data_IF_380800516215
#
_entry.id   IF_380800516215
#
_cell.length_a   1.000
_cell.length_b   1.000
_cell.length_c   1.000
_cell.angle_alpha   90.00
_cell.angle_beta   90.00
_cell.angle_gamma   90.00
#
_symmetry.space_group_name_H-M   'P 1'
#
loop_
_entity.id
_entity.type
_entity.pdbx_description
1 polymer ?
#
# COMPACT_ATOMS: atom_id res chain seq x y z
N UNK A 1 -26.08 25.39 7.99
CA UNK A 1 -24.97 24.63 8.05
C UNK A 1 -24.96 24.00 9.48
N UNK A 2 -25.14 22.63 9.52
CA UNK A 2 -24.91 21.67 10.64
C UNK A 2 -23.46 21.00 10.41
N UNK A 3 -23.01 21.13 11.54
CA UNK A 3 -21.61 20.86 12.50
C UNK A 3 -21.34 19.52 12.43
N UNK A 4 -22.09 18.62 11.47
CA UNK A 4 -21.23 17.13 11.32
C UNK A 4 -20.70 17.14 10.12
N UNK A 5 -20.40 18.43 9.33
CA UNK A 5 -19.08 17.57 8.35
C UNK A 5 -17.91 18.23 8.99
N UNK A 6 -17.88 18.15 10.52
CA UNK A 6 -16.26 18.45 11.00
C UNK A 6 -15.71 17.39 11.11
N UNK A 7 -15.54 16.18 11.08
CA UNK A 7 -15.93 15.07 11.59
C UNK A 7 -15.61 13.96 10.67
N UNK A 8 -15.35 13.85 9.40
CA UNK A 8 -15.29 12.78 8.25
C UNK A 8 -14.72 13.19 6.56
N UNK A 9 -13.55 14.09 6.51
CA UNK A 9 -12.45 13.93 6.19
C UNK A 9 -11.40 13.14 6.12
N UNK A 10 -11.94 12.23 7.15
CA UNK A 10 -10.59 10.75 6.38
C UNK A 10 -10.48 10.67 5.15
N UNK A 11 -10.09 11.19 4.23
CA UNK A 11 -9.67 10.40 2.73
C UNK A 11 -9.31 9.37 3.49
N UNK A 12 -9.96 8.58 3.39
CA UNK A 12 -9.77 7.02 3.04
C UNK A 12 -9.04 6.67 1.35
N UNK A 13 -7.82 6.61 1.72
CA UNK A 13 -7.22 5.63 0.46
C UNK A 13 -7.62 4.54 0.43
N UNK A 14 -9.01 4.01 0.04
CA UNK A 14 -9.42 2.82 -0.12
C UNK A 14 -9.48 2.90 -1.99
N UNK A 15 -9.20 1.21 -2.20
CA UNK A 15 -9.42 0.69 -3.42
C UNK A 15 -10.64 1.16 -4.09
N UNK A 16 -10.73 2.17 -5.09
CA UNK A 16 -11.96 2.75 -5.36
C UNK A 16 -13.08 1.36 -6.16
N UNK A 17 -14.34 1.53 -5.90
CA UNK A 17 -14.67 -0.46 -6.14
C UNK A 17 -14.51 -0.96 -5.51
N UNK A 18 -13.17 -1.13 -4.09
CA UNK A 18 -12.75 -2.52 -4.38
C UNK A 18 -14.22 -2.84 -2.98
N UNK A 19 -13.72 -4.06 -2.35
CA UNK A 19 -14.40 -4.74 -1.12
C UNK A 19 -13.39 -5.13 -0.22
N UNK A 20 -13.71 -4.87 1.32
CA UNK A 20 -12.67 -5.48 2.10
C UNK A 20 -12.18 -6.76 2.21
N UNK A 21 -10.85 -6.69 2.55
CA UNK A 21 -10.37 -8.03 2.41
C UNK A 21 -9.60 -8.87 3.88
N UNK A 22 -10.15 -10.23 4.26
CA UNK A 22 -9.14 -10.51 5.44
C UNK A 22 -7.42 -10.55 5.25
N UNK A 23 -7.41 -9.97 6.97
CA UNK A 23 -5.66 -9.99 6.80
C UNK A 23 -5.03 -11.38 5.73
N UNK A 24 -3.79 -11.20 4.88
CA UNK A 24 -3.50 -12.74 4.56
C UNK A 24 -4.45 -13.09 3.52
N UNK A 25 -5.57 -12.62 2.94
CA UNK A 25 -6.05 -12.75 1.86
C UNK A 25 -5.33 -13.22 0.44
N UNK A 26 -4.30 -12.25 0.69
CA UNK A 26 -3.68 -11.82 -0.92
C UNK A 26 -2.26 -11.58 0.04
N UNK A 27 -1.90 -12.91 0.26
CA UNK A 27 -0.27 -12.86 1.08
C UNK A 27 0.93 -12.51 0.22
N UNK A 28 0.91 -13.06 -1.57
CA UNK A 28 1.62 -12.38 -1.83
C UNK A 28 1.79 -10.55 -2.24
N UNK A 29 1.01 -9.58 -1.51
CA UNK A 29 0.74 -8.52 -1.26
C UNK A 29 1.71 -8.00 -0.38
N UNK A 30 2.71 -6.86 -0.62
CA UNK A 30 4.02 -6.04 0.36
C UNK A 30 3.52 -4.93 0.22
N UNK A 31 3.66 -4.13 1.30
CA UNK A 31 4.02 -2.50 1.49
C UNK A 31 5.37 -2.47 1.12
N UNK A 32 5.96 -1.35 0.12
CA UNK A 32 7.02 -0.59 -0.08
C UNK A 32 6.89 0.88 0.35
N UNK A 33 7.66 0.88 1.41
CA UNK A 33 8.08 2.24 2.21
C UNK A 33 9.35 2.58 1.18
N UNK A 34 9.32 3.83 0.73
CA UNK A 34 10.30 4.45 0.08
C UNK A 34 10.60 5.71 0.83
N UNK A 35 11.54 6.30 0.86
CA UNK A 35 12.18 7.36 1.61
C UNK A 35 11.05 8.91 1.53
N UNK A 36 10.38 8.74 0.25
CA UNK A 36 9.29 9.91 0.12
C UNK A 36 8.17 9.65 -0.50
N UNK A 37 8.12 7.95 -1.13
CA UNK A 37 6.89 7.54 -1.61
C UNK A 37 6.36 6.13 -0.95
N UNK A 38 5.10 5.86 -0.89
CA UNK A 38 4.36 4.78 -0.37
C UNK A 38 3.99 4.28 -1.81
N UNK A 39 4.32 2.79 -1.73
CA UNK A 39 3.76 2.02 -2.91
C UNK A 39 3.71 0.47 -2.37
N UNK A 40 3.23 -0.40 -3.31
CA UNK A 40 2.94 -1.68 -3.14
C UNK A 40 3.31 -2.76 -4.65
N UNK A 41 3.83 -4.10 -3.75
CA UNK A 41 4.47 -4.92 -4.43
C UNK A 41 3.97 -6.17 -4.39
N UNK A 42 4.26 -7.00 -5.28
CA UNK A 42 4.39 -8.50 -5.62
C UNK A 42 4.55 -9.39 -5.29
N UNK A 43 5.34 -10.65 -4.02
CA UNK A 43 5.99 -11.56 -3.80
C UNK A 43 5.84 -12.46 -5.12
N UNK A 44 6.82 -12.52 -6.31
CA UNK A 44 6.99 -13.62 -7.21
C UNK A 44 7.76 -14.82 -7.19
N UNK A 45 8.94 -14.82 -6.23
CA UNK A 45 9.69 -15.48 -5.47
C UNK A 45 10.02 -15.51 -3.95
N UNK A 46 10.83 -16.40 -3.02
CA UNK A 46 11.32 -16.12 -2.20
C UNK A 46 11.93 -14.95 -1.80
N UNK A 47 12.79 -14.77 -2.31
CA UNK A 47 13.60 -13.18 -2.53
C UNK A 47 13.50 -11.91 -3.25
N UNK A 48 12.27 -11.86 -4.18
CA UNK A 48 11.95 -11.40 -5.29
C UNK A 48 10.62 -10.30 -5.16
N UNK A 49 10.63 -9.59 -5.55
CA UNK A 49 9.50 -8.47 -5.44
C UNK A 49 9.32 -7.99 -6.52
N UNK A 50 8.01 -7.89 -7.52
CA UNK A 50 7.50 -7.27 -8.59
C UNK A 50 7.02 -6.04 -8.02
N UNK A 51 7.83 -4.57 -8.97
CA UNK A 51 6.27 -3.47 -8.74
C UNK A 51 6.90 -2.41 -10.00
N UNK A 52 6.45 -1.64 -10.23
CA UNK A 52 6.58 -0.63 -10.81
C UNK A 52 7.82 0.31 -10.87
N UNK A 53 8.53 0.40 -12.18
CA UNK A 53 9.60 1.03 -12.40
C UNK A 53 10.08 2.44 -11.56
N UNK A 54 9.30 3.37 -11.53
CA UNK A 54 9.09 4.41 -10.91
C UNK A 54 8.91 4.53 -9.32
N UNK A 55 8.51 3.24 -8.47
CA UNK A 55 8.49 2.92 -7.19
C UNK A 55 9.79 2.59 -6.98
N UNK A 56 10.58 1.90 -7.44
CA UNK A 56 11.91 1.21 -7.43
C UNK A 56 13.22 2.07 -8.09
N UNK A 57 12.91 3.02 -9.14
CA UNK A 57 13.30 4.16 -8.93
C UNK A 57 13.66 5.34 -8.10
N UNK A 58 15.36 5.89 -7.50
CA UNK A 58 15.59 6.95 -7.08
C UNK A 58 15.93 6.60 -5.21
N UNK A 59 15.10 5.99 -5.31
CA UNK A 59 15.46 5.43 -3.62
C UNK A 59 16.80 4.40 -3.77
N UNK A 60 17.39 4.59 -2.41
CA UNK A 60 18.70 3.15 -2.90
C UNK A 60 18.04 1.92 -1.61
N UNK A 61 16.78 2.28 -0.47
CA UNK A 61 16.48 1.28 -0.17
C UNK A 61 14.98 1.46 0.19
N UNK A 62 14.12 0.04 0.34
CA UNK A 62 12.65 0.11 0.50
C UNK A 62 12.78 -0.62 1.78
N UNK A 63 12.01 -0.36 2.84
CA UNK A 63 11.15 -1.61 3.78
C UNK A 63 10.27 -1.69 3.11
N UNK A 64 10.10 -3.24 3.50
CA UNK A 64 9.11 -4.37 2.99
C UNK A 64 8.11 -4.50 3.55
N UNK A 65 6.89 -4.26 4.31
CA UNK A 65 6.17 -4.92 5.18
C UNK A 65 4.88 -5.62 4.86
N UNK A 66 4.69 -6.67 5.68
CA UNK A 66 3.48 -7.53 4.91
C UNK A 66 2.55 -7.21 5.80
N UNK A 67 0.88 -7.57 5.40
CA UNK A 67 -0.42 -7.19 5.89
C UNK A 67 -0.89 -8.41 6.98
N UNK A 68 -0.21 -8.10 8.31
CA UNK A 68 -0.53 -9.16 8.63
C UNK A 68 -1.61 -8.28 10.18
#
# INVERSE_FOLDING_TARGET
MNLLMLLATQLEYRIQNGYPVNPGEFPMIVLLLGNTHLCTGTIIAPDKVLTAGHCACGDPTYEVGRQE
#
